data_IF_733022583179
#
_entry.id   IF_733022583179
#
_cell.length_a   1.000
_cell.length_b   1.000
_cell.length_c   1.000
_cell.angle_alpha   90.00
_cell.angle_beta   90.00
_cell.angle_gamma   90.00
#
_symmetry.space_group_name_H-M   'P 1'
#
loop_
_entity.id
_entity.type
_entity.pdbx_description
1 polymer ?
#
# COMPACT_ATOMS: atom_id res chain seq x y z
N UNK A 1 21.03 35.75 2.23
CA UNK A 1 21.43 34.72 1.08
C UNK A 1 21.44 33.55 1.66
N UNK A 2 21.46 33.04 3.11
CA UNK A 2 21.18 32.24 3.84
C UNK A 2 20.52 31.29 3.42
N UNK A 3 18.91 31.94 3.42
CA UNK A 3 17.88 31.42 3.19
C UNK A 3 17.35 30.89 2.20
N UNK A 4 17.81 31.39 1.03
CA UNK A 4 18.26 30.38 -0.70
C UNK A 4 18.41 29.04 -0.79
N UNK A 5 19.98 29.06 -0.14
CA UNK A 5 20.51 27.98 0.07
C UNK A 5 19.92 26.63 0.90
N UNK A 6 19.46 27.24 1.72
CA UNK A 6 18.41 25.95 2.74
C UNK A 6 17.63 25.80 2.46
N UNK A 7 16.63 26.02 1.38
CA UNK A 7 15.28 25.94 0.22
C UNK A 7 15.81 25.35 -0.86
N UNK A 8 17.12 25.55 -1.37
CA UNK A 8 17.47 24.39 -2.12
C UNK A 8 18.21 22.71 -2.17
N UNK A 9 18.78 22.76 -0.69
CA UNK A 9 19.42 21.76 0.16
C UNK A 9 17.34 20.88 0.28
N UNK A 10 16.82 21.63 0.70
CA UNK A 10 15.59 20.68 1.04
C UNK A 10 14.87 20.47 -0.29
N UNK A 11 14.89 20.99 -1.31
CA UNK A 11 14.46 20.51 -2.62
C UNK A 11 15.14 19.34 -3.18
N UNK A 12 16.56 19.26 -2.79
CA UNK A 12 17.38 18.00 -3.52
C UNK A 12 17.12 17.11 -2.41
N UNK A 13 16.67 17.10 -1.26
CA UNK A 13 16.53 15.91 -0.40
C UNK A 13 14.89 15.66 -0.50
N UNK A 14 14.14 16.36 -0.24
CA UNK A 14 13.00 15.73 -1.21
C UNK A 14 12.57 15.33 -2.44
N UNK A 15 13.92 15.55 -3.07
CA UNK A 15 14.02 14.58 -5.24
C UNK A 15 14.68 13.63 -4.48
N UNK A 16 15.25 13.37 -3.39
CA UNK A 16 16.24 11.74 -2.82
C UNK A 16 15.13 11.13 -2.43
N UNK A 17 14.10 11.70 -1.52
CA UNK A 17 13.47 10.82 -1.24
C UNK A 17 11.97 10.41 -2.02
N UNK A 18 11.58 11.05 -2.98
CA UNK A 18 10.91 10.98 -4.06
C UNK A 18 11.06 9.83 -4.59
N UNK A 19 12.24 10.14 -5.40
CA UNK A 19 13.42 8.59 -6.21
C UNK A 19 13.05 7.73 -5.16
N UNK A 20 14.13 7.79 -3.89
CA UNK A 20 13.85 6.19 -3.41
C UNK A 20 12.21 5.74 -2.85
N UNK A 21 11.03 6.38 -2.82
CA UNK A 21 10.11 6.28 -2.56
C UNK A 21 9.64 5.44 -4.13
N UNK A 22 10.01 6.29 -5.52
CA UNK A 22 9.53 5.78 -6.62
C UNK A 22 10.00 4.44 -7.06
N UNK A 23 11.24 4.30 -6.26
CA UNK A 23 12.14 3.38 -6.27
C UNK A 23 11.21 1.37 -5.38
N UNK A 24 11.02 2.13 -4.44
CA UNK A 24 10.21 0.95 -4.49
C UNK A 24 9.04 0.86 -4.59
N UNK A 25 8.24 1.88 -5.02
CA UNK A 25 6.89 1.74 -6.13
C UNK A 25 7.08 0.51 -7.26
N UNK A 26 8.25 1.26 -7.94
CA UNK A 26 8.91 0.33 -9.45
C UNK A 26 9.31 -1.37 -8.48
N UNK A 27 9.84 -1.52 -7.65
CA UNK A 27 10.32 -3.06 -6.88
C UNK A 27 8.39 -3.68 -6.59
N UNK A 28 7.50 -2.92 -5.72
CA UNK A 28 6.67 -3.49 -5.33
C UNK A 28 5.38 -3.55 -6.75
N UNK A 29 5.57 -3.67 -7.75
CA UNK A 29 5.32 -3.49 -8.58
C UNK A 29 6.11 -4.34 -9.76
N UNK A 30 7.12 -4.49 -9.44
CA UNK A 30 7.74 -5.22 -10.16
C UNK A 30 7.72 -6.61 -10.12
N UNK A 31 7.43 -7.22 -8.45
CA UNK A 31 6.93 -8.30 -7.98
C UNK A 31 5.57 -8.84 -8.19
N UNK A 32 4.26 -7.69 -8.14
CA UNK A 32 3.33 -7.66 -8.27
C UNK A 32 2.77 -8.45 -10.00
N UNK A 33 3.81 -8.01 -11.02
CA UNK A 33 4.14 -8.67 -12.56
C UNK A 33 4.84 -9.76 -12.52
N UNK A 34 5.61 -10.15 -11.76
CA UNK A 34 6.32 -11.54 -11.73
C UNK A 34 5.74 -12.65 -11.14
N UNK A 35 4.54 -11.92 -9.87
CA UNK A 35 3.34 -13.15 -9.35
C UNK A 35 1.92 -13.35 -10.62
N UNK A 36 1.71 -12.14 -10.93
CA UNK A 36 0.55 -12.87 -12.17
C UNK A 36 1.71 -13.53 -13.60
N UNK A 37 2.86 -13.70 -14.09
CA UNK A 37 3.51 -13.80 -15.11
C UNK A 37 4.13 -15.65 -14.49
N UNK A 38 3.82 -15.75 -13.23
CA UNK A 38 3.92 -17.30 -12.92
C UNK A 38 3.03 -18.31 -12.83
N UNK A 39 1.52 -18.09 -13.64
CA UNK A 39 0.33 -18.60 -12.85
C UNK A 39 -0.27 -19.40 -13.79
N UNK A 40 0.67 -19.55 -15.09
CA UNK A 40 -0.10 -20.09 -16.28
C UNK A 40 0.63 -20.96 -17.06
N UNK A 41 2.20 -20.57 -16.47
CA UNK A 41 3.09 -21.91 -17.35
C UNK A 41 3.91 -23.22 -16.31
N UNK A 42 3.69 -23.47 -14.97
CA UNK A 42 4.44 -24.11 -14.52
C UNK A 42 4.33 -25.22 -14.56
N UNK A 43 3.45 -26.28 -15.68
CA UNK A 43 2.94 -27.90 -15.93
C UNK A 43 4.23 -27.97 -17.06
N UNK A 44 4.67 -27.25 -17.90
CA UNK A 44 5.75 -27.21 -18.98
C UNK A 44 6.95 -27.23 -18.57
N UNK A 45 6.92 -26.68 -17.65
CA UNK A 45 8.77 -26.05 -17.19
C UNK A 45 9.07 -27.06 -16.60
N UNK A 46 8.57 -28.12 -15.27
CA UNK A 46 9.09 -28.95 -15.00
C UNK A 46 9.43 -30.54 -15.40
N UNK A 47 8.63 -30.20 -16.54
CA UNK A 47 8.74 -31.51 -17.49
C UNK A 47 10.68 -31.44 -17.87
N UNK A 48 10.67 -30.28 -18.37
CA UNK A 48 12.22 -29.91 -19.04
C UNK A 48 12.88 -29.89 -18.13
N UNK A 49 12.80 -29.81 -16.79
CA UNK A 49 13.88 -29.71 -15.90
C UNK A 49 14.19 -31.17 -15.21
N UNK A 50 13.17 -32.11 -15.43
CA UNK A 50 13.69 -33.72 -14.90
C UNK A 50 14.13 -34.39 -16.21
N UNK A 51 14.46 -34.09 -17.43
CA UNK A 51 14.84 -34.47 -18.51
C UNK A 51 16.88 -34.10 -19.16
N UNK A 52 17.02 -33.26 -18.31
CA UNK A 52 18.26 -32.78 -18.55
C UNK A 52 19.35 -33.41 -17.38
N UNK A 53 20.08 -34.56 -17.69
CA UNK A 53 20.95 -34.58 -16.59
C UNK A 53 22.35 -33.69 -16.98
N UNK A 54 23.04 -33.24 -16.34
CA UNK A 54 23.81 -32.30 -16.72
C UNK A 54 25.17 -32.99 -17.15
N UNK A 55 25.61 -33.05 -18.33
CA UNK A 55 26.97 -33.62 -18.81
C UNK A 55 27.97 -32.67 -17.88
N UNK A 56 28.86 -33.62 -17.55
CA UNK A 56 29.84 -33.29 -16.67
C UNK A 56 31.05 -32.53 -17.75
N UNK A 57 30.85 -31.02 -17.30
CA UNK A 57 31.40 -29.90 -18.06
C UNK A 57 32.69 -29.42 -17.11
N UNK A 58 33.84 -30.44 -17.48
CA UNK A 58 35.55 -30.22 -16.48
C UNK A 58 36.36 -28.73 -16.65
N UNK A 59 35.21 -27.52 -16.86
CA UNK A 59 35.67 -25.82 -17.03
C UNK A 59 34.58 -25.43 -16.22
N UNK A 60 33.70 -25.73 -15.46
CA UNK A 60 33.45 -25.26 -14.39
C UNK A 60 33.99 -24.52 -13.25
N UNK A 61 34.63 -23.53 -13.07
CA UNK A 61 35.56 -22.89 -12.01
C UNK A 61 34.33 -23.57 -10.61
N UNK A 62 35.28 -24.01 -10.23
CA UNK A 62 34.41 -24.55 -8.65
C UNK A 62 34.38 -23.53 -7.24
N UNK A 63 33.04 -23.08 -7.68
CA UNK A 63 32.64 -22.11 -6.54
C UNK A 63 32.14 -22.76 -5.47
N UNK A 64 33.74 -23.20 -4.90
CA UNK A 64 33.54 -24.15 -3.71
C UNK A 64 34.45 -24.47 -2.97
N UNK A 65 34.52 -24.07 -2.14
CA UNK A 65 34.25 -24.92 -0.89
C UNK A 65 33.90 -23.81 0.17
N UNK A 66 32.86 -24.35 0.69
CA UNK A 66 32.19 -23.05 1.98
C UNK A 66 33.31 -23.59 3.19
N UNK A 67 34.40 -23.80 2.93
CA UNK A 67 34.82 -24.05 3.94
C UNK A 67 36.35 -23.40 3.68
N UNK A 68 37.38 -22.79 2.82
CA UNK A 68 38.34 -22.22 2.55
C UNK A 68 38.48 -20.58 3.52
N UNK A 69 37.35 -20.30 4.07
CA UNK A 69 37.15 -19.13 5.01
C UNK A 69 37.63 -19.50 6.51
N UNK A 70 39.21 -19.33 6.15
CA UNK A 70 39.66 -19.88 7.91
C UNK A 70 40.23 -18.72 8.82
N UNK A 71 39.89 -17.62 8.21
CA UNK A 71 40.07 -16.44 9.34
C UNK A 71 38.58 -15.53 9.21
N UNK A 72 38.56 -14.96 10.93
CA UNK A 72 36.97 -14.11 10.83
C UNK A 72 37.33 -13.15 9.61
N UNK A 73 38.75 -12.96 9.16
CA UNK A 73 38.96 -11.70 8.46
C UNK A 73 38.39 -11.72 7.18
N UNK A 74 38.58 -12.83 6.71
CA UNK A 74 38.53 -13.19 5.39
C UNK A 74 36.39 -13.39 4.47
N UNK A 75 35.65 -13.24 6.15
CA UNK A 75 34.18 -13.19 6.07
C UNK A 75 34.39 -11.25 5.98
N UNK A 76 35.07 -10.76 5.99
CA UNK A 76 35.29 -9.22 6.27
C UNK A 76 34.82 -8.87 4.81
N UNK A 77 35.33 -9.47 4.20
CA UNK A 77 35.54 -8.78 2.35
C UNK A 77 34.20 -8.99 1.86
N UNK A 78 32.96 -9.97 2.41
CA UNK A 78 31.55 -10.14 1.96
C UNK A 78 30.76 -9.00 2.02
N UNK A 79 31.26 -7.91 2.25
CA UNK A 79 30.67 -6.91 3.22
C UNK A 79 29.28 -6.23 2.49
N UNK A 80 28.55 -6.50 2.05
CA UNK A 80 27.45 -6.03 1.87
C UNK A 80 26.35 -5.91 2.81
N UNK A 81 26.73 -6.82 3.83
CA UNK A 81 25.62 -7.25 5.08
C UNK A 81 25.79 -5.80 6.16
N UNK A 82 27.51 -5.79 6.30
CA UNK A 82 28.27 -4.63 7.05
C UNK A 82 27.95 -3.29 7.08
N UNK A 83 27.35 -3.07 5.76
CA UNK A 83 26.55 -1.36 5.74
C UNK A 83 25.54 -0.83 6.01
N UNK A 84 24.78 -2.17 6.58
CA UNK A 84 23.46 -1.93 7.06
C UNK A 84 23.93 -1.82 8.60
N UNK A 85 24.43 -0.79 9.27
CA UNK A 85 24.36 -0.87 10.48
C UNK A 85 23.48 0.00 10.92
N UNK A 86 22.03 -0.29 11.16
CA UNK A 86 21.35 0.22 12.08
C UNK A 86 21.77 0.03 13.37
N UNK A 87 22.15 1.02 14.17
CA UNK A 87 22.78 0.99 15.18
C UNK A 87 21.73 1.19 16.15
N UNK A 88 20.78 -0.06 16.55
CA UNK A 88 19.84 0.04 17.81
C UNK A 88 20.57 0.09 18.58
N UNK A 89 21.51 1.20 19.34
CA UNK A 89 21.87 1.09 20.58
C UNK A 89 20.84 0.88 21.92
N UNK A 90 20.49 -0.14 22.23
CA UNK A 90 19.84 -0.48 23.48
C UNK A 90 21.00 -1.28 24.09
N UNK A 91 20.99 -0.51 25.15
CA UNK A 91 21.68 -1.05 26.43
C UNK A 91 21.31 -2.03 26.80
N UNK A 92 22.29 -3.31 27.10
CA UNK A 92 22.29 -4.84 27.34
C UNK A 92 21.31 -5.43 26.68
N UNK A 93 22.26 -6.28 26.55
CA UNK A 93 21.64 -7.78 25.87
C UNK A 93 22.26 -7.90 24.25
N UNK A 94 23.36 -8.73 24.01
CA UNK A 94 23.94 -8.39 22.59
C UNK A 94 22.88 -9.94 22.08
N UNK A 95 22.17 -8.68 21.51
CA UNK A 95 21.14 -10.18 20.23
C UNK A 95 21.53 -10.27 19.15
N UNK A 96 22.44 -11.55 18.78
CA UNK A 96 22.81 -12.36 17.88
C UNK A 96 22.84 -11.06 16.52
N UNK A 97 23.89 -11.07 15.82
CA UNK A 97 23.89 -9.95 14.21
C UNK A 97 22.72 -11.10 13.92
N UNK A 98 23.04 -12.30 13.55
CA UNK A 98 21.42 -13.15 12.75
C UNK A 98 20.64 -12.69 13.17
N UNK A 99 20.18 -12.47 14.50
CA UNK A 99 18.46 -12.20 14.92
C UNK A 99 18.13 -10.60 14.46
N UNK A 100 19.20 -10.13 14.88
CA UNK A 100 18.95 -8.22 14.30
C UNK A 100 18.94 -8.06 13.19
N UNK A 101 19.44 -9.32 11.85
CA UNK A 101 19.28 -9.41 10.50
C UNK A 101 17.64 -9.51 9.96
N UNK A 102 17.26 -10.95 10.78
CA UNK A 102 16.02 -11.09 10.73
C UNK A 102 14.70 -9.85 11.10
N UNK A 103 15.02 -9.45 12.39
CA UNK A 103 14.15 -8.51 12.59
C UNK A 103 14.04 -7.41 11.99
N UNK A 104 14.87 -6.81 11.26
CA UNK A 104 15.28 -6.14 10.13
C UNK A 104 14.74 -6.41 8.64
N UNK A 105 14.76 -7.49 8.36
CA UNK A 105 14.01 -7.83 7.22
C UNK A 105 12.31 -7.96 7.11
N UNK A 106 12.46 -8.74 8.97
CA UNK A 106 11.11 -8.84 8.83
C UNK A 106 10.25 -7.23 9.08
N UNK A 107 11.05 -6.74 9.32
CA UNK A 107 10.29 -4.81 9.43
C UNK A 107 10.05 -4.48 8.02
N UNK A 108 11.20 -4.79 7.21
CA UNK A 108 10.96 -4.61 5.77
C UNK A 108 9.69 -4.74 5.07
N UNK A 109 9.45 -6.62 5.26
CA UNK A 109 8.48 -7.57 4.88
C UNK A 109 6.97 -6.71 5.16
N UNK A 110 7.22 -5.71 6.89
CA UNK A 110 5.37 -5.78 6.95
C UNK A 110 5.36 -4.47 6.48
N UNK A 111 6.53 -3.79 6.24
CA UNK A 111 6.10 -1.61 6.34
C UNK A 111 4.86 -1.58 5.39
N UNK A 112 5.17 -2.55 3.53
CA UNK A 112 4.35 -2.12 2.54
C UNK A 112 2.98 -2.50 3.27
N UNK A 113 2.47 -3.60 3.83
CA UNK A 113 0.60 -4.02 4.18
C UNK A 113 0.59 -2.68 5.55
N UNK A 114 1.45 -2.61 6.38
CA UNK A 114 1.34 -1.27 7.25
C UNK A 114 1.14 -0.16 6.43
N UNK A 115 1.87 0.60 5.42
CA UNK A 115 1.13 1.29 4.43
C UNK A 115 0.06 1.60 3.95
N UNK A 116 -0.01 0.00 3.27
CA UNK A 116 -1.89 -0.22 2.75
C UNK A 116 -2.95 0.10 3.85
N UNK A 117 -2.52 -0.45 4.81
CA UNK A 117 -3.63 -0.40 5.68
C UNK A 117 -3.69 1.19 6.41
N UNK A 118 -2.65 1.45 6.68
CA UNK A 118 -3.10 2.90 7.56
C UNK A 118 -3.42 4.07 7.42
N UNK A 119 -2.88 4.04 5.39
CA UNK A 119 -3.58 5.18 4.81
C UNK A 119 -4.87 4.87 4.06
N UNK A 120 -5.11 6.21 3.23
CA UNK A 120 -6.13 6.37 2.40
C UNK A 120 -6.46 5.19 1.39
N UNK A 121 -5.39 4.29 0.83
CA UNK A 121 -4.84 3.50 -0.15
C UNK A 121 -6.38 2.67 -0.24
N UNK A 122 -6.61 2.00 1.12
CA UNK A 122 -7.64 1.13 1.25
C UNK A 122 -9.40 1.45 0.51
N UNK A 123 -9.55 2.42 0.86
CA UNK A 123 -10.78 3.24 0.74
C UNK A 123 -10.89 3.58 -0.80
N UNK A 124 -9.66 3.78 -1.54
CA UNK A 124 -9.67 4.28 -3.00
C UNK A 124 -9.76 3.18 -3.88
N UNK A 125 -8.53 2.42 -3.22
CA UNK A 125 -8.98 0.77 -3.96
C UNK A 125 -10.03 0.51 -4.16
N UNK A 126 -10.67 0.11 -3.14
CA UNK A 126 -11.85 -0.59 -3.11
C UNK A 126 -13.03 0.22 -3.76
N UNK A 127 -13.20 1.76 -3.83
CA UNK A 127 -14.26 2.53 -4.44
C UNK A 127 -14.21 2.60 -6.04
N UNK A 128 -12.64 2.50 -6.43
CA UNK A 128 -12.09 2.09 -7.89
C UNK A 128 -12.33 1.12 -8.50
N UNK A 129 -12.29 -0.44 -7.53
CA UNK A 129 -12.70 -1.52 -8.47
C UNK A 129 -14.63 -1.60 -8.02
N UNK A 130 -15.35 -1.08 -7.49
CA UNK A 130 -16.69 -1.09 -7.14
C UNK A 130 -17.15 0.08 -8.66
N UNK A 131 -16.27 0.86 -8.88
CA UNK A 131 -16.65 2.03 -10.02
C UNK A 131 -16.71 1.01 -11.21
N UNK A 132 -15.35 0.11 -11.44
CA UNK A 132 -15.15 -1.10 -12.64
C UNK A 132 -16.32 -1.89 -12.59
N UNK A 133 -16.92 -2.73 -11.47
CA UNK A 133 -17.11 -3.57 -11.32
C UNK A 133 -18.90 -2.99 -11.96
N UNK A 134 -19.23 -1.51 -11.70
CA UNK A 134 -20.69 -0.89 -11.75
C UNK A 134 -21.04 -0.84 -13.11
N UNK A 135 -19.78 -0.25 -13.91
CA UNK A 135 -19.83 -0.86 -15.40
C UNK A 135 -20.16 -2.33 -16.14
N UNK A 136 -19.83 -2.95 -15.65
CA UNK A 136 -20.07 -4.28 -15.80
C UNK A 136 -18.69 -4.50 -16.55
N UNK A 137 -17.32 -3.60 -16.73
CA UNK A 137 -16.31 -3.84 -17.15
C UNK A 137 -15.62 -5.23 -16.41
N UNK A 138 -15.00 -6.57 -17.08
CA UNK A 138 -14.72 -7.84 -16.67
C UNK A 138 -12.96 -7.88 -16.42
N UNK A 139 -12.47 -6.43 -17.17
CA UNK A 139 -11.04 -6.62 -17.19
C UNK A 139 -10.13 -5.15 -17.86
N UNK A 140 -11.02 -4.09 -17.71
CA UNK A 140 -10.55 -2.37 -18.08
C UNK A 140 -11.35 -1.77 -16.87
N UNK A 141 -10.57 -0.78 -16.72
CA UNK A 141 -9.09 -1.02 -16.48
C UNK A 141 -8.68 -2.01 -15.91
N UNK A 142 -7.13 -2.35 -16.07
CA UNK A 142 -6.60 -3.25 -15.37
C UNK A 142 -6.24 -3.27 -13.82
N UNK A 143 -6.21 -4.25 -13.07
CA UNK A 143 -6.17 -3.87 -11.94
C UNK A 143 -4.66 -3.25 -11.61
N UNK A 144 -3.50 -3.04 -12.37
CA UNK A 144 -2.37 -2.71 -12.34
C UNK A 144 -2.66 -1.09 -12.21
N UNK A 145 -3.76 -1.01 -13.02
CA UNK A 145 -3.98 0.96 -13.37
C UNK A 145 -4.44 1.02 -12.38
N UNK A 146 -5.59 0.32 -12.06
CA UNK A 146 -6.03 0.67 -10.79
C UNK A 146 -4.96 1.27 -9.45
N UNK A 147 -4.70 -0.20 -9.17
CA UNK A 147 -3.75 0.12 -8.00
C UNK A 147 -2.58 1.26 -8.40
N UNK A 148 -2.27 1.52 -9.31
CA UNK A 148 -1.45 2.84 -9.49
C UNK A 148 -2.29 4.46 -9.33
N UNK A 149 -2.94 4.45 -9.75
CA UNK A 149 -3.96 5.35 -9.39
C UNK A 149 -4.55 5.53 -7.80
N UNK A 150 -4.69 4.32 -7.54
CA UNK A 150 -4.88 4.61 -5.83
C UNK A 150 -3.69 5.06 -4.72
N UNK A 151 -2.37 4.37 -5.26
CA UNK A 151 -1.22 4.66 -4.98
C UNK A 151 -0.86 6.44 -5.31
N UNK A 152 -0.87 6.64 -6.74
CA UNK A 152 -0.71 8.22 -6.50
C UNK A 152 -1.75 9.20 -5.76
N UNK A 153 -3.13 8.81 -5.70
CA UNK A 153 -3.78 9.66 -4.83
C UNK A 153 -3.84 9.87 -3.59
N UNK A 154 -3.33 8.86 -3.42
CA UNK A 154 -2.73 8.20 -1.50
C UNK A 154 -1.93 9.15 -1.63
N UNK A 155 -0.36 9.30 -2.40
CA UNK A 155 0.63 9.99 -2.20
C UNK A 155 -0.14 11.42 -2.18
N UNK A 156 -0.91 12.11 -2.98
CA UNK A 156 -1.51 13.10 -2.97
C UNK A 156 -3.06 13.29 -1.58
N UNK A 157 -3.26 12.53 -1.38
CA UNK A 157 -3.84 12.48 -0.22
C UNK A 157 -2.93 13.00 1.35
N UNK A 158 -1.89 12.24 1.32
CA UNK A 158 -0.95 11.71 2.36
C UNK A 158 -0.01 12.88 2.40
N UNK A 159 0.09 13.57 1.01
CA UNK A 159 1.07 14.89 1.46
C UNK A 159 1.03 15.62 2.46
N UNK A 160 0.16 16.24 3.34
CA UNK A 160 0.21 16.95 4.21
C UNK A 160 0.69 15.73 5.57
N UNK A 161 0.76 14.76 5.79
CA UNK A 161 1.08 13.91 6.65
C UNK A 161 2.18 13.87 6.95
N UNK A 162 2.60 13.25 5.62
CA UNK A 162 4.16 13.38 5.21
C UNK A 162 4.85 14.50 5.83
N UNK A 163 4.19 15.77 5.32
CA UNK A 163 5.66 16.82 4.96
C UNK A 163 5.34 17.06 7.01
N UNK A 164 4.38 16.36 7.66
CA UNK A 164 4.43 16.72 9.16
C UNK A 164 5.54 16.13 9.92
N UNK A 165 6.06 14.90 8.78
CA UNK A 165 6.44 13.85 9.76
C UNK A 165 7.71 13.95 9.13
N UNK A 166 7.98 14.27 8.47
CA UNK A 166 9.02 15.30 7.62
C UNK A 166 9.89 16.37 8.80
N UNK A 167 9.16 17.29 9.29
CA UNK A 167 9.42 18.77 9.89
C UNK A 167 9.72 18.23 11.09
N UNK A 168 9.04 17.48 11.61
CA UNK A 168 8.89 17.12 13.10
C UNK A 168 9.62 16.08 14.02
N UNK A 169 9.84 15.19 12.74
CA UNK A 169 10.42 14.27 13.22
C UNK A 169 12.14 13.75 12.61
N UNK A 170 12.20 13.72 10.77
CA UNK A 170 12.78 13.25 10.73
C UNK A 170 14.12 14.62 10.39
N UNK A 171 13.96 15.86 10.10
CA UNK A 171 14.81 17.19 10.22
C UNK A 171 15.31 16.99 11.54
N UNK A 172 14.56 17.37 13.16
CA UNK A 172 15.06 17.30 13.98
C UNK A 172 16.18 16.28 14.52
N UNK A 173 16.13 14.68 13.56
CA UNK A 173 16.69 13.39 14.22
C UNK A 173 17.94 14.05 13.41
N UNK A 174 17.95 14.29 12.05
CA UNK A 174 19.18 14.26 11.24
C UNK A 174 19.74 15.41 11.69
N UNK A 175 19.89 16.79 12.51
CA UNK A 175 20.07 17.57 13.13
C UNK A 175 20.56 17.22 14.57
N UNK A 176 20.62 15.81 15.15
CA UNK A 176 20.81 15.35 16.15
C UNK A 176 20.02 16.18 17.20
N UNK A 177 18.80 16.62 17.43
CA UNK A 177 18.42 17.25 18.20
C UNK A 177 17.41 16.02 19.61
N UNK A 178 17.28 14.92 18.40
CA UNK A 178 16.46 14.07 18.49
C UNK A 178 17.06 12.44 18.79
N UNK A 179 16.48 11.71 19.95
CA UNK A 179 17.03 10.47 19.51
C UNK A 179 16.02 9.90 18.63
N UNK A 180 16.57 8.25 18.05
CA UNK A 180 15.66 7.45 17.07
C UNK A 180 14.09 7.32 17.94
N UNK A 181 14.10 6.85 19.23
CA UNK A 181 12.61 6.52 19.84
C UNK A 181 12.11 7.45 20.22
N UNK A 182 12.63 8.96 20.08
CA UNK A 182 11.68 10.48 19.96
C UNK A 182 11.24 10.29 18.61
N UNK A 183 12.18 10.54 17.92
CA UNK A 183 11.64 10.55 16.57
C UNK A 183 10.79 9.76 15.98
N UNK A 184 10.73 8.52 16.16
CA UNK A 184 10.37 7.87 15.74
C UNK A 184 8.60 8.12 16.52
N UNK A 185 8.17 8.08 17.76
CA UNK A 185 7.05 8.67 18.44
C UNK A 185 6.84 10.25 17.68
N UNK A 186 7.19 10.86 17.45
CA UNK A 186 7.02 12.45 17.04
C UNK A 186 6.58 11.82 15.65
N UNK A 187 7.11 10.66 14.62
CA UNK A 187 6.69 10.37 12.92
C UNK A 187 5.23 9.59 13.59
N UNK A 188 4.92 9.41 14.84
CA UNK A 188 3.44 8.16 14.74
C UNK A 188 2.53 9.03 14.57
N UNK A 189 2.88 10.46 16.16
CA UNK A 189 1.43 10.93 15.57
C UNK A 189 0.79 11.75 14.44
N UNK A 190 1.41 12.59 13.48
CA UNK A 190 0.59 12.68 12.49
C UNK A 190 -0.10 11.61 11.69
N UNK A 191 -0.06 10.42 12.09
CA UNK A 191 -0.35 9.40 11.23
C UNK A 191 -1.60 8.66 12.31
N UNK A 192 -1.71 9.04 13.50
CA UNK A 192 -2.27 8.51 14.19
C UNK A 192 -3.75 9.94 14.26
N UNK A 193 -3.05 11.23 14.20
CA UNK A 193 -4.09 12.22 13.94
C UNK A 193 -5.10 11.58 12.99
N UNK A 194 -4.50 11.36 11.41
CA UNK A 194 -5.16 10.99 10.50
C UNK A 194 -5.91 9.84 10.86
N UNK A 195 -5.39 9.02 11.23
CA UNK A 195 -6.44 7.43 11.37
C UNK A 195 -7.62 7.50 12.47
N UNK A 196 -7.30 9.16 12.91
CA UNK A 196 -8.05 9.27 14.36
C UNK A 196 -9.07 10.16 13.41
N UNK A 197 -9.04 11.19 12.55
CA UNK A 197 -10.19 11.84 12.07
C UNK A 197 -11.31 11.27 10.65
N UNK A 198 -10.07 10.04 10.33
CA UNK A 198 -10.98 9.31 9.54
C UNK A 198 -11.43 8.01 9.80
N UNK A 199 -11.64 7.74 11.44
CA UNK A 199 -12.45 6.80 11.76
C UNK A 199 -14.02 7.14 12.46
N UNK A 200 -14.74 6.93 12.02
CA UNK A 200 -16.15 6.91 12.53
C UNK A 200 -16.14 6.88 13.99
N UNK A 201 -16.35 7.60 15.10
CA UNK A 201 -16.69 7.36 16.62
C UNK A 201 -17.12 6.13 16.93
N UNK A 202 -18.31 5.48 16.26
CA UNK A 202 -19.19 4.50 16.58
C UNK A 202 -17.77 3.37 16.95
N UNK A 203 -16.96 2.99 15.35
CA UNK A 203 -16.51 1.74 15.61
C UNK A 203 -15.21 2.02 16.48
N UNK A 204 -14.58 2.99 16.86
CA UNK A 204 -13.71 3.26 18.01
C UNK A 204 -14.40 3.19 19.21
N UNK A 205 -15.59 3.33 19.42
CA UNK A 205 -16.33 3.25 20.31
C UNK A 205 -16.45 1.90 20.42
N UNK A 206 -16.97 1.04 19.61
CA UNK A 206 -17.01 -0.64 19.55
C UNK A 206 -15.59 -1.10 19.96
N UNK A 207 -14.61 -0.90 19.70
CA UNK A 207 -13.64 -1.38 20.14
C UNK A 207 -12.99 -1.30 21.16
N UNK A 208 -13.39 0.20 21.55
CA UNK A 208 -12.60 0.48 23.04
C UNK A 208 -13.38 -0.34 23.82
N UNK A 209 -14.89 -0.81 23.67
CA UNK A 209 -15.90 -1.51 24.45
C UNK A 209 -15.38 -2.89 24.56
N UNK A 210 -14.73 -3.19 23.39
CA UNK A 210 -14.24 -4.85 23.28
C UNK A 210 -12.88 -5.16 24.44
N UNK A 211 -11.82 -3.70 24.26
CA UNK A 211 -10.73 -3.68 24.82
C UNK A 211 -10.88 -3.60 26.33
N UNK A 212 -12.19 -2.79 26.83
CA UNK A 212 -12.11 -2.72 28.39
C UNK A 212 -11.82 -1.66 28.55
N UNK A 213 -11.17 -0.56 27.82
CA UNK A 213 -10.72 0.88 27.90
C UNK A 213 -11.86 1.88 28.30
N UNK A 214 -11.86 2.84 29.23
CA UNK A 214 -12.63 3.98 29.33
C UNK A 214 -12.59 4.59 28.37
N UNK A 215 -13.42 5.61 27.19
CA UNK A 215 -13.00 6.40 26.34
C UNK A 215 -14.48 7.16 26.15
N UNK A 216 -13.97 9.03 26.23
CA UNK A 216 -14.45 9.74 26.43
C UNK A 216 -15.44 10.50 25.14
N UNK A 217 -14.94 9.43 24.06
CA UNK A 217 -15.84 9.63 23.12
C UNK A 217 -15.41 10.98 22.04
N UNK A 218 -14.30 11.58 22.65
CA UNK A 218 -13.59 12.64 21.80
C UNK A 218 -11.99 12.70 22.05
N UNK A 219 -11.69 12.42 22.95
CA UNK A 219 -9.90 12.76 22.83
C UNK A 219 -9.09 11.17 22.46
N UNK A 220 -8.57 11.80 21.35
CA UNK A 220 -7.39 11.00 20.85
C UNK A 220 -6.06 10.66 21.70
N UNK A 221 -6.33 10.99 22.58
CA UNK A 221 -5.14 10.51 23.19
C UNK A 221 -5.43 9.02 24.03
N UNK A 222 -6.62 9.33 24.38
CA UNK A 222 -6.79 8.38 25.15
C UNK A 222 -7.26 6.64 24.15
N UNK A 223 -7.46 7.01 22.91
CA UNK A 223 -7.05 6.04 21.92
C UNK A 223 -6.29 5.21 21.93
N UNK A 224 -5.94 4.00 22.61
CA UNK A 224 -4.42 3.27 21.76
C UNK A 224 -4.71 2.55 20.47
N UNK A 225 -3.16 2.90 19.69
CA UNK A 225 -2.73 2.55 18.43
C UNK A 225 -3.35 0.81 18.06
N UNK A 226 -3.65 0.08 18.94
CA UNK A 226 -3.65 -1.00 19.04
C UNK A 226 -5.12 -1.46 19.07
N UNK A 227 -6.45 -0.20 19.21
CA UNK A 227 -7.66 -0.50 18.67
C UNK A 227 -8.11 0.68 17.71
N UNK A 228 -6.94 1.84 17.79
CA UNK A 228 -6.88 2.60 16.59
C UNK A 228 -6.88 1.96 15.26
N UNK A 229 -6.06 1.27 15.27
CA UNK A 229 -5.74 0.94 13.59
C UNK A 229 -6.76 -0.43 13.57
N UNK A 230 -7.62 -1.41 14.17
CA UNK A 230 -8.47 -2.00 13.76
C UNK A 230 -9.88 -1.23 13.47
N UNK A 231 -10.02 -0.44 14.35
CA UNK A 231 -11.62 0.84 13.81
C UNK A 231 -10.77 1.47 12.94
N UNK A 232 -9.76 2.29 12.55
CA UNK A 232 -9.97 2.71 11.13
C UNK A 232 -9.95 2.18 9.99
N UNK A 233 -9.41 0.57 10.06
CA UNK A 233 -9.46 -0.44 9.01
C UNK A 233 -11.41 -0.61 8.80
N UNK A 234 -11.82 -0.88 9.93
CA UNK A 234 -12.93 -1.32 9.83
C UNK A 234 -14.06 -0.29 9.04
N UNK A 235 -13.80 1.23 9.59
CA UNK A 235 -14.43 2.60 9.61
C UNK A 235 -14.18 2.42 7.71
N UNK A 236 -12.89 2.66 7.48
CA UNK A 236 -12.73 2.96 6.06
C UNK A 236 -13.33 1.56 4.98
N UNK A 237 -13.44 0.45 5.44
CA UNK A 237 -14.40 -0.54 4.59
C UNK A 237 -15.64 -0.22 4.10
N UNK A 238 -16.23 0.36 5.29
CA UNK A 238 -17.83 0.97 5.59
C UNK A 238 -17.72 1.93 4.48
N UNK A 239 -17.08 3.09 4.91
CA UNK A 239 -17.00 4.17 3.97
C UNK A 239 -17.24 3.91 2.66
N UNK A 240 -16.09 2.77 2.14
CA UNK A 240 -15.94 2.71 0.90
C UNK A 240 -16.76 2.13 0.31
N UNK A 241 -17.69 0.38 0.93
CA UNK A 241 -18.70 0.12 0.90
C UNK A 241 -20.08 1.08 0.25
N UNK A 242 -20.28 2.39 1.61
CA UNK A 242 -21.28 3.23 1.00
C UNK A 242 -21.13 4.09 -0.17
N UNK A 243 -20.05 4.32 -0.58
CA UNK A 243 -19.68 5.32 -1.50
C UNK A 243 -19.33 4.13 -2.72
N UNK A 244 -18.88 2.87 -2.59
CA UNK A 244 -19.26 2.27 -4.04
C UNK A 244 -20.99 1.77 -4.30
N UNK A 245 -21.45 1.83 -3.39
CA UNK A 245 -23.12 1.36 -3.28
C UNK A 245 -23.60 2.79 -3.86
N UNK A 246 -23.47 3.58 -3.39
CA UNK A 246 -24.30 5.28 -4.19
C UNK A 246 -23.45 5.16 -5.68
N UNK A 247 -22.24 4.45 -6.11
CA UNK A 247 -21.85 4.63 -7.94
C UNK A 247 -22.44 3.97 -8.17
N UNK A 248 -22.81 2.32 -7.60
CA UNK A 248 -23.58 1.01 -8.22
C UNK A 248 -24.91 1.56 -8.81
N UNK A 249 -25.59 2.57 -7.80
CA UNK A 249 -27.33 3.11 -7.77
C UNK A 249 -27.51 3.15 -9.63
N UNK A 250 -26.85 4.16 -9.85
CA UNK A 250 -27.05 4.62 -11.15
C UNK A 250 -26.95 3.52 -12.51
N UNK A 251 -26.13 2.86 -12.06
CA UNK A 251 -26.01 1.51 -13.34
C UNK A 251 -26.76 0.41 -12.94
N UNK A 252 -27.38 -0.06 -11.86
CA UNK A 252 -28.36 -0.76 -11.23
C UNK A 252 -30.05 -0.11 -11.64
N UNK A 253 -30.00 0.99 -12.20
CA UNK A 253 -31.33 1.65 -12.51
C UNK A 253 -31.11 0.94 -14.27
N UNK A 254 -29.96 1.42 -14.60
CA UNK A 254 -30.23 0.93 -16.51
C UNK A 254 -30.04 -0.52 -16.65
N UNK A 255 -29.63 -1.41 -15.62
CA UNK A 255 -29.66 -2.73 -16.04
C UNK A 255 -31.29 -3.04 -15.69
N UNK A 256 -32.14 -2.80 -15.12
CA UNK A 256 -33.18 -3.05 -14.73
C UNK A 256 -34.41 -2.05 -15.92
N UNK A 257 -33.58 -1.38 -16.35
CA UNK A 257 -34.79 -0.89 -17.17
C UNK A 257 -34.74 -1.37 -18.80
N UNK A 258 -32.89 -1.90 -19.23
CA UNK A 258 -32.34 -2.83 -20.18
C UNK A 258 -33.27 -4.08 -20.26
N UNK A 259 -33.40 -4.72 -18.87
CA UNK A 259 -33.77 -6.18 -18.91
C UNK A 259 -35.62 -5.96 -18.85
N UNK A 260 -36.09 -5.22 -18.26
CA UNK A 260 -37.75 -4.82 -18.65
C UNK A 260 -38.07 -4.93 -19.81
N UNK A 261 -36.85 -4.06 -20.89
CA UNK A 261 -37.08 -3.98 -22.38
C UNK A 261 -37.30 -5.41 -23.30
N UNK A 262 -36.10 -5.95 -23.13
CA UNK A 262 -35.74 -7.19 -23.44
C UNK A 262 -36.88 -8.63 -23.35
N UNK A 263 -37.10 -8.24 -21.52
CA UNK A 263 -38.48 -9.15 -21.29
C UNK A 263 -39.24 -9.16 -22.20
N UNK A 264 -39.99 -8.09 -22.19
CA UNK A 264 -41.18 -7.53 -22.83
C UNK A 264 -41.10 -7.78 -24.30
N UNK A 265 -39.79 -7.89 -25.19
CA UNK A 265 -39.73 -8.52 -26.69
C UNK A 265 -39.52 -10.23 -26.20
N UNK A 266 -39.96 -10.91 -25.45
CA UNK A 266 -39.35 -11.80 -25.60
C UNK A 266 -37.83 -12.46 -26.15
N UNK A 267 -37.22 -11.75 -25.44
CA UNK A 267 -35.76 -12.46 -25.46
C UNK A 267 -35.00 -12.56 -24.40
N UNK A 268 -35.42 -13.51 -23.88
CA UNK A 268 -35.25 -14.48 -22.59
C UNK A 268 -33.82 -14.95 -22.69
N UNK A 269 -33.39 -15.47 -23.16
CA UNK A 269 -32.13 -15.89 -23.32
C UNK A 269 -31.20 -14.91 -23.56
N UNK A 270 -30.93 -13.85 -23.98
CA UNK A 270 -29.54 -12.85 -24.05
C UNK A 270 -29.86 -12.40 -22.80
N UNK A 271 -28.40 -12.34 -22.02
CA UNK A 271 -27.96 -11.65 -20.84
C UNK A 271 -28.47 -10.08 -20.41
N UNK A 272 -29.02 -9.57 -19.75
CA UNK A 272 -29.68 -8.24 -20.03
C UNK A 272 -28.04 -7.43 -19.78
N UNK A 273 -26.93 -7.64 -18.55
CA UNK A 273 -25.88 -7.08 -18.14
C UNK A 273 -24.95 -6.67 -19.72
N UNK A 274 -24.91 -8.06 -20.42
CA UNK A 274 -23.95 -7.98 -21.88
C UNK A 274 -24.63 -6.30 -22.77
N UNK A 275 -26.18 -6.50 -22.69
CA UNK A 275 -27.03 -5.74 -23.67
C UNK A 275 -26.87 -3.98 -22.75
N UNK A 276 -26.96 -3.86 -21.76
CA UNK A 276 -26.82 -2.72 -20.74
C UNK A 276 -25.33 -2.23 -20.79
N UNK A 277 -24.37 -2.86 -20.81
CA UNK A 277 -22.84 -2.43 -20.71
C UNK A 277 -22.66 -1.22 -21.37
N UNK A 278 -22.81 -1.35 -22.89
CA UNK A 278 -22.88 0.40 -23.62
C UNK A 278 -23.20 1.26 -23.24
N UNK A 279 -24.25 0.49 -23.03
CA UNK A 279 -25.26 2.31 -22.28
C UNK A 279 -24.64 2.82 -20.73
N UNK A 280 -24.12 1.76 -20.28
CA UNK A 280 -23.55 2.40 -18.70
C UNK A 280 -22.09 2.85 -19.10
N UNK A 281 -21.34 2.42 -20.41
CA UNK A 281 -20.36 3.09 -20.71
C UNK A 281 -20.56 4.76 -21.14
N UNK A 282 -21.26 4.57 -21.86
CA UNK A 282 -22.01 6.16 -22.48
C UNK A 282 -21.80 6.91 -22.01
N UNK A 283 -22.78 6.27 -21.01
CA UNK A 283 -23.65 7.59 -19.72
C UNK A 283 -22.61 7.94 -18.61
N UNK A 284 -21.53 6.80 -18.44
CA UNK A 284 -19.94 7.65 -17.96
C UNK A 284 -19.00 8.14 -18.22
N UNK A 285 -19.13 7.87 -19.54
CA UNK A 285 -18.27 8.78 -20.69
C UNK A 285 -18.74 10.05 -20.90
N UNK A 286 -20.47 10.08 -20.44
CA UNK A 286 -20.47 11.67 -21.14
C UNK A 286 -21.12 12.41 -20.04
N UNK A 287 -20.64 11.67 -18.55
CA UNK A 287 -20.79 12.15 -17.29
C UNK A 287 -19.38 12.75 -16.61
N UNK A 288 -18.36 12.52 -17.96
CA UNK A 288 -17.23 12.59 -17.17
C UNK A 288 -17.13 11.73 -15.68
N UNK A 289 -17.37 10.22 -15.91
CA UNK A 289 -17.24 9.98 -14.77
C UNK A 289 -16.27 9.46 -14.17
N UNK A 290 -14.94 9.44 -14.70
CA UNK A 290 -14.03 9.51 -14.09
C UNK A 290 -13.08 10.75 -12.90
N UNK A 291 -13.34 11.73 -13.68
CA UNK A 291 -13.20 12.92 -12.77
C UNK A 291 -14.44 13.03 -11.70
N UNK A 292 -15.13 13.19 -12.09
CA UNK A 292 -16.57 13.02 -10.79
C UNK A 292 -15.99 11.91 -9.38
N UNK A 293 -15.97 10.55 -9.86
CA UNK A 293 -15.47 9.78 -8.95
C UNK A 293 -14.05 9.98 -8.44
N UNK A 294 -13.11 10.38 -9.14
CA UNK A 294 -11.66 10.91 -8.51
C UNK A 294 -11.90 11.90 -7.41
N UNK A 295 -12.73 13.35 -8.36
CA UNK A 295 -12.58 15.00 -7.21
C UNK A 295 -13.68 14.11 -5.98
N UNK A 296 -14.77 13.68 -6.11
CA UNK A 296 -15.07 13.52 -4.99
C UNK A 296 -14.70 11.88 -3.80
N UNK A 297 -14.06 11.55 -4.20
CA UNK A 297 -13.09 10.14 -3.32
C UNK A 297 -12.62 10.91 -2.63
N UNK A 298 -11.45 12.04 -3.58
CA UNK A 298 -10.03 12.94 -2.41
C UNK A 298 -11.08 13.85 -1.49
N UNK A 299 -12.12 14.30 -2.18
CA UNK A 299 -13.07 15.15 -1.61
C UNK A 299 -13.53 14.71 0.23
N UNK A 300 -13.19 13.30 0.15
CA UNK A 300 -13.88 12.61 1.35
C UNK A 300 -12.59 12.62 2.52
N UNK A 301 -11.54 13.41 2.23
CA UNK A 301 -11.04 12.91 2.81
C UNK A 301 -10.30 14.99 3.79
N UNK A 302 -11.30 15.64 3.36
CA UNK A 302 -10.82 16.71 3.60
C UNK A 302 -11.99 17.07 4.08
#
# INVERSE_FOLDING_TARGET
MKNKSRKYKIRQELRKIAYMLCMIVTILLADVVVANATSEDDGAAAERILNNQPEENENRTNINDPGSAQTGEDLQELNIANNLTITLDSGNGELSGTLRILLVLTAIAVIPILLVTITSFTRILIVLHFTRQALNTQSAPPNQVLIAIALFLTFFIMQPVFSRIYTEAIVPYDAGELGFEEALQIAADPMRHFMFEQTQRDDIDAFMQISNTAWDGETEAQVPTTVLIPSFIVSELRTSFIIGFMIYVPFIVIDMVVASVLMSMGMMMLPPTTISMPFKILLFVLADGWNLVIVYLVQTFY
#
